data_IF_221187235764
#
_entry.id   IF_221187235764
#
_cell.length_a   1.000
_cell.length_b   1.000
_cell.length_c   1.000
_cell.angle_alpha   90.00
_cell.angle_beta   90.00
_cell.angle_gamma   90.00
#
_symmetry.space_group_name_H-M   'P 1'
#
loop_
_entity.id
_entity.type
_entity.pdbx_description
1 polymer ?
#
# COMPACT_ATOMS: atom_id res chain seq x y z
N UNK A 1 -3.33 -26.30 34.14
CA UNK A 1 -3.23 -24.85 34.65
C UNK A 1 -3.88 -24.26 33.44
N UNK A 2 -4.32 -23.05 33.85
CA UNK A 2 -5.37 -22.55 32.58
C UNK A 2 -4.75 -21.25 31.95
N UNK A 3 -4.37 -21.65 30.66
CA UNK A 3 -3.97 -20.81 30.57
C UNK A 3 -4.40 -19.09 29.85
N UNK A 4 -4.03 -18.32 30.89
CA UNK A 4 -4.13 -17.17 31.39
C UNK A 4 -4.03 -16.15 30.02
N UNK A 5 -2.53 -16.61 29.60
CA UNK A 5 -1.87 -15.68 28.71
C UNK A 5 -2.97 -15.40 27.17
N UNK A 6 -3.29 -16.59 27.14
CA UNK A 6 -4.11 -16.79 25.65
C UNK A 6 -5.51 -16.01 25.74
N UNK A 7 -5.97 -16.10 27.09
CA UNK A 7 -7.19 -15.14 27.17
C UNK A 7 -6.93 -13.45 27.73
N UNK A 8 -6.27 -12.88 27.60
CA UNK A 8 -5.79 -11.78 27.17
C UNK A 8 -5.48 -11.43 26.16
N UNK A 9 -4.84 -12.39 25.26
CA UNK A 9 -4.99 -11.72 24.23
C UNK A 9 -6.07 -12.05 23.34
N UNK A 10 -7.06 -12.81 23.65
CA UNK A 10 -8.17 -12.90 22.81
C UNK A 10 -9.02 -11.82 23.72
N UNK A 11 -9.06 -11.08 24.43
CA UNK A 11 -9.42 -10.02 25.38
C UNK A 11 -9.23 -8.41 24.57
N UNK A 12 -7.91 -8.36 24.22
CA UNK A 12 -7.41 -7.26 24.07
C UNK A 12 -7.49 -7.14 22.34
N UNK A 13 -7.78 -8.48 21.84
CA UNK A 13 -8.32 -8.07 20.56
C UNK A 13 -10.01 -8.11 20.13
N UNK A 14 -10.88 -8.22 20.91
CA UNK A 14 -12.30 -8.06 21.58
C UNK A 14 -12.53 -6.55 21.48
N UNK A 15 -11.62 -5.88 22.13
CA UNK A 15 -11.32 -4.84 22.61
C UNK A 15 -11.13 -3.65 21.31
N UNK A 16 -10.37 -4.32 20.48
CA UNK A 16 -10.27 -3.10 19.29
C UNK A 16 -11.75 -2.75 18.27
N UNK A 17 -12.65 -3.88 18.66
CA UNK A 17 -13.98 -3.75 18.07
C UNK A 17 -14.83 -2.85 18.56
N UNK A 18 -14.22 -2.58 19.68
CA UNK A 18 -15.05 -1.13 20.05
C UNK A 18 -13.81 0.26 20.15
N UNK A 19 -13.01 0.04 19.09
CA UNK A 19 -12.63 1.82 18.98
C UNK A 19 -13.50 2.29 18.19
N UNK A 20 -13.68 3.49 18.49
CA UNK A 20 -14.39 4.49 17.97
C UNK A 20 -14.43 4.91 16.34
N UNK A 21 -15.33 4.86 15.57
CA UNK A 21 -14.66 4.89 13.88
C UNK A 21 -15.22 3.31 13.15
N UNK A 22 -15.76 2.40 14.20
CA UNK A 22 -16.01 0.95 12.98
C UNK A 22 -18.00 0.89 12.97
N UNK A 23 -18.47 2.03 13.36
CA UNK A 23 -20.14 2.20 13.60
C UNK A 23 -20.81 1.23 14.22
N UNK A 24 -19.45 0.03 15.08
CA UNK A 24 -20.09 -1.44 15.43
C UNK A 24 -21.12 -0.92 17.03
N UNK A 25 -20.81 0.06 18.17
CA UNK A 25 -21.10 -0.02 19.01
C UNK A 25 -22.57 1.09 18.88
N UNK A 26 -22.88 1.30 17.93
CA UNK A 26 -24.17 1.97 17.86
C UNK A 26 -25.31 0.85 17.69
N UNK A 27 -25.14 0.13 16.47
CA UNK A 27 -25.72 -0.93 16.28
C UNK A 27 -26.13 -2.19 17.20
N UNK A 28 -24.65 -2.62 17.86
CA UNK A 28 -24.97 -2.97 19.13
C UNK A 28 -25.41 -2.69 20.01
N UNK A 29 -26.06 -1.79 20.22
CA UNK A 29 -26.49 -0.80 21.43
C UNK A 29 -27.89 -0.69 20.80
N UNK A 30 -28.30 -0.96 19.64
CA UNK A 30 -29.57 -0.75 19.46
C UNK A 30 -30.08 -2.40 19.30
N UNK A 31 -29.38 -3.79 19.07
CA UNK A 31 -29.39 -4.68 19.11
C UNK A 31 -30.01 -5.13 20.49
N UNK A 32 -29.18 -4.49 21.34
CA UNK A 32 -29.37 -5.03 23.01
C UNK A 32 -30.70 -4.03 23.12
N UNK A 33 -31.08 -3.33 23.20
CA UNK A 33 -32.42 -2.57 23.29
C UNK A 33 -33.50 -2.92 22.16
N UNK A 34 -33.21 -3.56 21.35
CA UNK A 34 -34.08 -4.79 20.73
C UNK A 34 -34.56 -5.63 21.59
N UNK A 35 -33.73 -6.20 22.84
CA UNK A 35 -33.48 -7.25 23.19
C UNK A 35 -34.43 -7.87 24.10
N UNK A 36 -34.41 -6.19 25.32
CA UNK A 36 -35.00 -5.85 26.33
C UNK A 36 -36.38 -5.87 26.03
N UNK A 37 -36.53 -4.66 25.05
CA UNK A 37 -38.30 -4.42 24.35
C UNK A 37 -38.70 -5.65 24.00
N UNK A 38 -38.42 -6.61 23.31
CA UNK A 38 -38.28 -8.47 23.24
C UNK A 38 -38.85 -9.12 24.43
N UNK A 39 -38.27 -9.06 25.22
CA UNK A 39 -38.40 -9.60 26.60
C UNK A 39 -39.36 -9.09 26.97
N UNK A 40 -39.37 -7.84 27.17
CA UNK A 40 -40.62 -7.08 27.95
C UNK A 40 -41.94 -6.90 27.13
N UNK A 41 -42.11 -7.19 25.65
CA UNK A 41 -43.32 -7.48 25.43
C UNK A 41 -43.33 -8.56 25.19
N UNK A 42 -42.64 -9.73 25.60
CA UNK A 42 -43.17 -11.42 25.66
C UNK A 42 -43.76 -11.54 27.25
N UNK A 43 -42.92 -10.96 28.16
CA UNK A 43 -43.73 -11.08 29.23
C UNK A 43 -45.11 -9.85 29.45
N UNK A 44 -45.32 -9.42 28.86
CA UNK A 44 -46.68 -8.39 28.78
C UNK A 44 -47.79 -9.24 27.91
N UNK A 45 -47.24 -10.20 26.81
CA UNK A 45 -47.63 -10.93 25.84
C UNK A 45 -48.47 -12.20 26.55
N UNK A 46 -46.97 -13.02 27.19
CA UNK A 46 -47.26 -14.24 27.84
C UNK A 46 -48.97 -14.12 29.29
N UNK A 47 -48.61 -12.99 29.77
CA UNK A 47 -49.48 -12.48 30.80
C UNK A 47 -48.78 -13.32 32.25
N UNK A 48 -49.61 -12.91 33.64
CA UNK A 48 -49.34 -13.30 34.73
C UNK A 48 -49.07 -14.23 35.15
N UNK A 49 -49.94 -15.41 34.17
CA UNK A 49 -49.62 -16.90 34.63
C UNK A 49 -48.52 -17.98 34.06
N UNK A 50 -47.77 -17.45 32.75
CA UNK A 50 -46.65 -18.24 32.87
C UNK A 50 -45.38 -17.85 33.89
N UNK A 51 -45.41 -16.41 34.14
CA UNK A 51 -44.63 -16.10 35.02
C UNK A 51 -44.71 -17.18 36.74
N UNK A 52 -45.70 -17.37 36.99
CA UNK A 52 -46.36 -17.96 38.13
C UNK A 52 -45.45 -19.11 38.41
N UNK A 53 -44.95 -19.69 37.02
CA UNK A 53 -44.38 -21.27 37.59
C UNK A 53 -42.63 -20.46 37.65
N UNK A 54 -42.43 -19.73 37.89
CA UNK A 54 -40.85 -18.90 38.26
C UNK A 54 -41.01 -18.13 39.28
N UNK A 55 -41.71 -18.48 40.53
CA UNK A 55 -41.81 -17.17 41.19
C UNK A 55 -41.00 -17.24 42.05
N UNK A 56 -40.04 -15.92 42.25
CA UNK A 56 -39.27 -15.46 43.24
C UNK A 56 -39.69 -13.67 43.13
N UNK A 57 -40.48 -12.78 43.62
CA UNK A 57 -40.71 -11.43 43.77
C UNK A 57 -40.84 -10.71 42.66
N UNK A 58 -42.23 -10.94 42.34
CA UNK A 58 -42.53 -10.18 41.16
C UNK A 58 -44.08 -9.25 41.67
N UNK A 59 -44.84 -9.62 42.94
CA UNK A 59 -45.82 -9.58 43.29
C UNK A 59 -46.78 -7.91 43.40
N UNK A 60 -45.20 -7.46 43.19
CA UNK A 60 -45.53 -5.55 43.73
C UNK A 60 -45.48 -5.10 42.37
N UNK A 61 -45.09 -5.54 40.94
CA UNK A 61 -45.31 -5.19 39.73
C UNK A 61 -46.84 -5.73 38.94
N UNK A 62 -48.01 -6.50 39.52
CA UNK A 62 -48.97 -6.73 39.40
C UNK A 62 -50.33 -6.36 39.22
N UNK A 63 -49.89 -5.49 40.35
CA UNK A 63 -50.75 -4.25 40.77
C UNK A 63 -51.28 -3.02 39.47
N UNK A 64 -50.14 -3.15 38.52
CA UNK A 64 -50.30 -1.72 37.44
C UNK A 64 -50.80 -2.31 36.13
N UNK A 65 -50.49 -3.82 35.50
CA UNK A 65 -50.76 -3.93 34.61
C UNK A 65 -52.27 -4.65 34.01
N UNK A 66 -53.12 -3.74 34.26
CA UNK A 66 -54.61 -3.65 33.81
C UNK A 66 -55.09 -4.80 32.45
N UNK A 67 -56.40 -4.94 32.39
CA UNK A 67 -57.19 -5.89 31.41
C UNK A 67 -56.54 -5.71 30.09
N UNK A 68 -56.13 -4.72 29.66
CA UNK A 68 -55.17 -4.06 28.31
C UNK A 68 -53.69 -4.03 27.59
N UNK A 69 -53.08 -4.97 29.01
CA UNK A 69 -51.64 -5.13 28.73
C UNK A 69 -51.47 -6.12 27.67
N UNK A 70 -52.28 -7.11 27.29
CA UNK A 70 -52.08 -8.21 26.26
C UNK A 70 -51.66 -7.33 25.05
N UNK A 71 -52.76 -6.10 24.37
CA UNK A 71 -53.42 -5.44 23.60
C UNK A 71 -51.24 -4.65 23.31
N UNK A 72 -51.16 -3.73 24.77
CA UNK A 72 -49.82 -2.83 24.29
C UNK A 72 -48.60 -3.81 24.60
N UNK A 73 -48.59 -5.05 24.98
CA UNK A 73 -47.81 -6.22 24.63
C UNK A 73 -46.97 -6.23 23.26
N UNK A 74 -48.42 -6.77 22.67
CA UNK A 74 -48.43 -6.96 20.52
C UNK A 74 -47.02 -5.92 20.53
N UNK A 75 -47.70 -4.75 20.67
CA UNK A 75 -46.99 -3.65 19.52
C UNK A 75 -46.02 -3.53 20.65
N UNK A 76 -45.00 -4.08 22.08
CA UNK A 76 -44.13 -3.67 22.07
C UNK A 76 -42.61 -5.07 21.71
N UNK A 77 -43.76 -6.57 21.32
CA UNK A 77 -43.29 -7.42 21.10
C UNK A 77 -42.94 -7.07 19.53
N UNK A 78 -43.40 -6.57 18.80
CA UNK A 78 -43.32 -6.45 17.27
C UNK A 78 -42.39 -5.27 17.32
N UNK A 79 -42.29 -4.16 18.26
CA UNK A 79 -40.83 -2.88 17.89
C UNK A 79 -39.97 -3.84 18.41
N UNK A 80 -40.01 -4.50 19.23
CA UNK A 80 -38.35 -5.16 19.53
C UNK A 80 -38.21 -6.47 18.54
N UNK A 81 -39.02 -6.96 18.15
CA UNK A 81 -38.25 -7.73 16.65
C UNK A 81 -37.99 -6.98 15.42
N UNK A 82 -38.81 -6.14 15.27
CA UNK A 82 -38.48 -4.44 13.96
C UNK A 82 -36.68 -4.21 14.81
N UNK A 83 -35.95 -3.97 15.83
CA UNK A 83 -35.12 -3.41 16.42
C UNK A 83 -34.24 -4.68 16.14
N UNK A 84 -34.69 -5.58 16.79
CA UNK A 84 -33.41 -6.83 17.16
C UNK A 84 -33.20 -7.58 15.48
N UNK A 85 -34.28 -7.31 14.29
CA UNK A 85 -33.84 -7.53 13.22
C UNK A 85 -33.03 -6.47 12.37
N UNK A 86 -33.26 -5.36 12.63
CA UNK A 86 -32.54 -4.14 12.45
C UNK A 86 -31.08 -3.85 12.96
N UNK A 87 -30.80 -4.53 13.83
CA UNK A 87 -29.56 -4.50 14.83
C UNK A 87 -28.63 -5.84 14.12
N UNK A 88 -29.41 -6.78 14.11
CA UNK A 88 -28.61 -7.59 13.17
C UNK A 88 -28.33 -7.49 11.89
N UNK A 89 -28.84 -6.92 11.10
CA UNK A 89 -28.46 -7.11 9.28
C UNK A 89 -27.35 -5.87 9.63
N UNK A 90 -27.89 -4.87 10.34
CA UNK A 90 -26.59 -3.62 10.42
C UNK A 90 -25.61 -3.81 10.92
N UNK A 91 -25.42 -4.87 12.16
CA UNK A 91 -24.17 -5.60 12.73
C UNK A 91 -23.67 -6.45 11.31
N UNK A 92 -24.13 -7.68 11.11
CA UNK A 92 -23.99 -8.34 9.62
C UNK A 92 -22.98 -7.39 8.87
N UNK A 93 -23.71 -6.14 8.26
CA UNK A 93 -23.04 -5.29 7.38
C UNK A 93 -22.16 -4.84 7.65
N UNK A 94 -22.08 -3.84 9.21
CA UNK A 94 -21.02 -3.70 9.49
C UNK A 94 -19.46 -4.38 9.91
N UNK A 95 -20.22 -6.28 9.78
CA UNK A 95 -18.97 -6.86 9.88
C UNK A 95 -18.40 -7.49 8.30
N UNK A 96 -19.63 -7.28 7.77
CA UNK A 96 -19.31 -7.64 6.36
C UNK A 96 -18.18 -6.86 5.30
N UNK A 97 -18.88 -5.13 5.54
CA UNK A 97 -17.69 -3.83 5.49
C UNK A 97 -16.55 -4.33 5.72
N UNK A 98 -16.42 -4.75 7.51
CA UNK A 98 -14.93 -5.05 8.07
C UNK A 98 -14.50 -6.44 7.00
N UNK A 99 -14.94 -6.94 7.05
CA UNK A 99 -14.74 -8.52 6.26
C UNK A 99 -14.15 -8.45 5.00
N UNK A 100 -14.89 -7.23 4.13
CA UNK A 100 -14.35 -6.76 2.84
C UNK A 100 -13.42 -6.10 2.75
N UNK A 101 -13.29 -5.07 4.07
CA UNK A 101 -12.54 -4.18 4.09
C UNK A 101 -11.10 -4.86 4.68
N UNK A 102 -10.66 -6.31 5.11
CA UNK A 102 -9.40 -6.39 5.08
C UNK A 102 -8.71 -6.36 3.22
N UNK A 103 -9.86 -6.54 2.62
CA UNK A 103 -8.96 -6.15 1.48
C UNK A 103 -8.45 -4.93 1.15
N UNK A 104 -9.55 -4.05 1.68
CA UNK A 104 -9.74 -1.97 1.00
C UNK A 104 -9.39 -1.16 2.24
N UNK A 105 -8.57 -2.11 3.34
CA UNK A 105 -8.20 -1.18 4.20
C UNK A 105 -6.77 -0.19 3.87
N UNK A 106 -5.75 -1.44 2.97
CA UNK A 106 -4.89 -0.95 2.14
C UNK A 106 -5.31 0.34 1.41
N UNK A 107 -6.60 0.42 0.54
CA UNK A 107 -6.92 1.72 0.01
C UNK A 107 -6.65 2.55 0.28
N UNK A 108 -7.65 2.68 1.99
CA UNK A 108 -7.48 4.31 2.45
C UNK A 108 -6.47 4.70 3.18
N UNK A 109 -5.83 3.42 3.14
CA UNK A 109 -4.06 4.06 4.05
C UNK A 109 -3.08 4.65 3.06
N UNK A 110 -3.29 3.73 1.86
CA UNK A 110 -2.56 3.97 0.69
C UNK A 110 -2.90 6.00 0.12
N UNK A 111 -4.29 6.02 0.00
CA UNK A 111 -4.82 7.05 -0.53
C UNK A 111 -4.58 8.22 0.68
N UNK A 112 -4.69 7.98 1.63
CA UNK A 112 -3.99 8.86 2.99
C UNK A 112 -2.39 9.11 2.74
N UNK A 113 -1.57 7.89 2.78
CA UNK A 113 0.03 8.26 2.47
C UNK A 113 0.03 8.88 1.31
N UNK A 114 -0.19 8.73 -0.17
CA UNK A 114 -0.64 9.15 -1.19
C UNK A 114 -0.69 10.90 -0.97
N UNK A 115 -1.77 11.43 -0.31
CA UNK A 115 -2.10 12.78 -0.53
C UNK A 115 -1.46 13.54 0.84
N UNK A 116 -0.71 12.51 1.64
CA UNK A 116 0.53 13.01 2.80
C UNK A 116 1.82 13.47 1.81
N UNK A 117 2.28 12.41 1.32
CA UNK A 117 3.63 12.30 0.39
C UNK A 117 3.45 13.28 -0.90
N UNK A 118 2.34 13.64 -1.28
CA UNK A 118 2.17 14.53 -2.52
C UNK A 118 2.29 15.95 -1.25
N UNK A 119 1.89 15.91 -0.27
CA UNK A 119 2.25 17.09 0.39
C UNK A 119 3.80 17.45 0.75
N UNK A 120 4.80 16.34 0.65
CA UNK A 120 5.97 16.28 1.26
C UNK A 120 6.94 16.88 0.44
N UNK A 121 8.04 17.43 0.48
CA UNK A 121 9.11 18.58 0.12
C UNK A 121 9.19 17.89 -1.34
N UNK A 122 9.86 19.40 -2.16
CA UNK A 122 10.19 18.66 -3.22
C UNK A 122 12.08 18.32 -3.02
N UNK A 123 11.89 16.94 -3.87
CA UNK A 123 13.72 17.14 -3.63
C UNK A 123 14.50 16.62 -4.91
N UNK A 124 14.97 17.41 -4.98
CA UNK A 124 16.17 16.88 -6.20
C UNK A 124 17.65 15.83 -5.80
N UNK A 125 17.76 15.02 -6.38
CA UNK A 125 19.00 14.24 -6.36
C UNK A 125 19.10 14.26 -7.64
N UNK A 126 20.46 14.35 -7.35
CA UNK A 126 21.67 14.12 -8.71
C UNK A 126 22.38 13.04 -8.21
N UNK A 127 23.27 12.33 -9.63
CA UNK A 127 23.92 11.13 -9.34
C UNK A 127 24.41 9.99 -10.37
N UNK A 128 24.32 9.06 -10.48
CA UNK A 128 24.41 7.81 -10.72
C UNK A 128 24.46 6.67 -9.92
N UNK A 129 24.32 5.43 -10.77
CA UNK A 129 24.85 3.77 -9.85
C UNK A 129 23.94 3.60 -8.95
N UNK A 130 24.39 2.32 -7.79
CA UNK A 130 23.59 2.39 -6.52
C UNK A 130 23.60 2.88 -5.54
N UNK A 131 24.41 3.98 -5.32
CA UNK A 131 24.18 5.03 -3.95
C UNK A 131 22.71 6.00 -4.47
N UNK A 132 22.58 6.42 -5.90
CA UNK A 132 21.35 7.34 -5.98
C UNK A 132 19.98 6.33 -5.91
N UNK A 133 19.88 5.11 -6.24
CA UNK A 133 18.92 4.17 -6.19
C UNK A 133 18.59 4.25 -5.17
N UNK A 134 19.66 4.02 -4.34
CA UNK A 134 19.52 3.33 -2.83
C UNK A 134 18.90 4.72 -1.86
N UNK A 135 19.24 5.78 -2.08
CA UNK A 135 18.56 6.54 -1.27
C UNK A 135 17.23 7.21 -2.08
N UNK A 136 17.41 7.11 -3.47
CA UNK A 136 15.55 7.36 -3.90
C UNK A 136 14.53 6.07 -3.04
N UNK A 137 15.49 5.16 -2.88
CA UNK A 137 14.46 3.69 -2.42
C UNK A 137 13.86 4.55 -0.66
N UNK A 138 14.87 5.01 -0.15
CA UNK A 138 14.29 5.70 1.20
C UNK A 138 13.21 6.98 0.92
N UNK A 139 14.47 7.89 0.08
CA UNK A 139 13.16 9.06 -0.15
C UNK A 139 11.87 9.10 -0.60
N UNK A 140 11.30 8.05 -1.13
CA UNK A 140 10.41 7.64 -1.82
C UNK A 140 8.69 7.55 -0.52
N UNK A 141 9.66 7.21 0.64
CA UNK A 141 8.85 6.61 1.85
C UNK A 141 7.95 8.39 2.59
N UNK A 142 9.34 9.24 1.86
CA UNK A 142 8.73 10.37 2.62
C UNK A 142 8.28 11.39 2.15
N UNK A 143 8.42 11.30 0.78
CA UNK A 143 7.88 12.36 -0.69
C UNK A 143 7.68 11.79 -1.52
N UNK A 144 6.45 12.34 -2.56
CA UNK A 144 6.21 11.82 -3.96
C UNK A 144 7.32 13.17 -4.81
N UNK A 145 7.30 14.02 -4.12
CA UNK A 145 7.96 14.74 -4.77
C UNK A 145 9.53 14.98 -5.33
N UNK A 146 9.77 13.92 -5.92
CA UNK A 146 11.56 13.77 -5.99
C UNK A 146 11.34 13.81 -7.59
N UNK A 147 12.68 14.39 -7.99
CA UNK A 147 13.11 14.40 -9.52
C UNK A 147 15.00 13.97 -8.89
N UNK A 148 14.87 12.60 -9.59
CA UNK A 148 15.76 12.46 -10.00
C UNK A 148 17.06 12.77 -11.22
N UNK A 149 18.24 13.71 -11.18
CA UNK A 149 18.85 13.87 -12.54
C UNK A 149 19.85 12.93 -12.43
N UNK A 150 20.14 11.86 -13.67
CA UNK A 150 20.90 10.85 -13.31
C UNK A 150 21.50 10.79 -14.37
N UNK A 151 23.29 10.49 -14.31
CA UNK A 151 24.30 10.20 -15.22
C UNK A 151 23.76 9.57 -16.20
N UNK A 152 24.59 9.96 -17.50
CA UNK A 152 24.36 8.77 -18.61
C UNK A 152 25.65 8.22 -19.08
N UNK A 153 26.73 8.60 -18.43
CA UNK A 153 27.94 8.40 -19.26
C UNK A 153 28.66 6.92 -19.07
N UNK A 154 27.80 6.14 -18.25
CA UNK A 154 28.68 4.16 -18.40
C UNK A 154 28.51 3.76 -19.77
N UNK A 155 29.64 3.53 -19.52
CA UNK A 155 30.15 2.29 -21.12
C UNK A 155 30.51 0.67 -20.51
N UNK A 156 29.79 0.61 -19.08
CA UNK A 156 30.70 -0.72 -18.60
C UNK A 156 29.35 -1.68 -18.98
N UNK A 157 29.26 -3.10 -18.47
CA UNK A 157 28.62 -4.27 -18.55
C UNK A 157 27.31 -4.28 -19.93
N UNK A 158 26.21 -4.98 -19.16
CA UNK A 158 24.71 -4.24 -20.21
C UNK A 158 24.58 -3.15 -20.67
N UNK A 159 24.77 -2.01 -20.44
CA UNK A 159 24.79 -0.60 -20.72
C UNK A 159 25.58 -0.26 -21.56
N UNK A 160 27.13 -0.29 -21.38
CA UNK A 160 27.65 -0.30 -22.39
C UNK A 160 27.61 -0.88 -23.70
N UNK A 161 27.30 -2.51 -23.78
CA UNK A 161 27.48 -3.38 -24.97
C UNK A 161 26.09 -2.60 -25.78
N UNK A 162 24.82 -2.55 -24.88
CA UNK A 162 23.73 -1.55 -25.65
C UNK A 162 23.35 -0.60 -26.57
N UNK A 163 24.43 0.25 -25.88
CA UNK A 163 24.92 1.61 -26.32
C UNK A 163 25.59 1.44 -27.19
N UNK A 164 27.09 1.04 -27.12
CA UNK A 164 27.85 0.50 -28.62
C UNK A 164 27.20 -0.10 -29.74
N UNK A 165 26.18 -1.26 -29.50
CA UNK A 165 25.55 -1.67 -30.69
C UNK A 165 24.42 -0.80 -31.18
N UNK A 166 23.91 -0.14 -30.28
CA UNK A 166 22.52 0.07 -30.96
C UNK A 166 22.14 1.84 -30.98
N UNK A 167 23.65 2.78 -30.92
CA UNK A 167 24.03 3.68 -30.36
C UNK A 167 23.26 4.74 -29.25
N UNK A 168 21.78 3.64 -29.10
CA UNK A 168 21.49 4.74 -27.63
C UNK A 168 22.25 5.02 -25.84
N UNK A 169 21.50 5.73 -25.30
CA UNK A 169 22.05 6.15 -24.54
C UNK A 169 22.01 5.19 -23.17
N UNK A 170 23.36 4.61 -22.59
CA UNK A 170 23.34 3.95 -21.80
C UNK A 170 21.51 3.84 -20.58
N UNK A 171 21.27 2.54 -20.83
CA UNK A 171 19.96 2.75 -20.02
C UNK A 171 20.72 2.11 -18.67
N UNK A 172 21.63 1.82 -18.11
CA UNK A 172 21.05 1.07 -16.81
C UNK A 172 21.02 1.95 -15.46
N UNK A 173 21.64 2.87 -15.15
CA UNK A 173 21.65 3.81 -14.16
C UNK A 173 19.79 4.47 -13.83
N UNK A 174 19.46 5.08 -15.12
CA UNK A 174 18.18 5.51 -15.64
C UNK A 174 16.82 4.41 -14.95
N UNK A 175 17.43 2.79 -14.70
CA UNK A 175 16.73 1.78 -15.03
C UNK A 175 16.71 1.14 -13.37
N UNK A 176 18.07 1.82 -12.84
CA UNK A 176 18.41 1.11 -11.37
C UNK A 176 17.36 2.74 -10.60
N UNK A 177 17.20 3.80 -10.81
CA UNK A 177 16.24 4.49 -10.36
C UNK A 177 15.28 4.59 -10.51
N UNK A 178 14.34 4.04 -11.56
CA UNK A 178 13.09 3.89 -12.03
C UNK A 178 12.93 2.78 -11.56
N UNK A 179 13.53 1.84 -11.10
CA UNK A 179 12.40 0.62 -10.13
C UNK A 179 12.89 1.10 -8.74
N UNK A 180 13.72 1.98 -8.08
CA UNK A 180 14.40 2.24 -7.06
C UNK A 180 12.89 3.13 -6.48
N UNK A 181 12.21 3.92 -7.66
CA UNK A 181 10.73 4.76 -7.39
C UNK A 181 9.42 4.15 -7.56
N UNK A 182 9.70 2.79 -8.19
CA UNK A 182 8.82 2.28 -8.81
C UNK A 182 7.87 1.53 -7.79
N UNK A 183 6.35 1.89 -7.73
CA UNK A 183 5.46 1.19 -7.02
C UNK A 183 4.47 0.44 -7.23
N UNK A 184 5.25 -0.75 -7.91
CA UNK A 184 4.24 -2.00 -8.61
C UNK A 184 4.36 -3.17 -7.82
N UNK A 185 3.68 -3.89 -8.38
CA UNK A 185 3.67 -5.36 -7.78
C UNK A 185 5.04 -5.89 -7.89
N UNK A 186 5.26 -6.99 -6.92
CA UNK A 186 6.48 -7.44 -6.80
C UNK A 186 7.06 -8.45 -7.43
N UNK A 187 6.59 -8.61 -8.58
CA UNK A 187 6.74 -9.63 -9.49
C UNK A 187 7.36 -8.34 -10.78
N UNK A 188 6.67 -7.60 -11.19
CA UNK A 188 6.99 -6.49 -12.22
C UNK A 188 8.49 -6.08 -11.66
N UNK A 189 8.66 -5.69 -10.43
CA UNK A 189 9.67 -5.24 -9.74
C UNK A 189 11.11 -6.07 -10.17
N UNK A 190 10.73 -7.29 -9.98
CA UNK A 190 11.70 -8.43 -10.18
C UNK A 190 12.50 -9.10 -11.56
N UNK A 191 10.67 -8.77 -12.40
CA UNK A 191 10.96 -9.03 -13.77
C UNK A 191 12.25 -7.71 -14.71
N UNK A 192 11.91 -6.44 -14.10
CA UNK A 192 13.16 -5.29 -14.37
C UNK A 192 14.01 -5.34 -14.12
N UNK A 193 14.24 -5.94 -13.35
CA UNK A 193 15.23 -6.32 -12.32
C UNK A 193 15.99 -7.44 -12.45
N UNK A 194 15.22 -8.12 -13.44
CA UNK A 194 15.91 -9.47 -13.35
C UNK A 194 17.51 -8.95 -14.80
N UNK A 195 18.47 -10.17 -14.28
CA UNK A 195 19.61 -10.46 -14.88
C UNK A 195 19.72 -11.94 -15.72
N UNK A 196 19.66 -11.62 -16.76
CA UNK A 196 20.27 -12.96 -17.59
C UNK A 196 21.63 -13.63 -17.11
N UNK A 197 21.50 -14.96 -16.89
CA UNK A 197 22.28 -16.30 -15.62
C UNK A 197 23.20 -16.89 -17.29
N UNK A 198 21.84 -16.78 -17.84
CA UNK A 198 21.80 -17.88 -19.34
C UNK A 198 22.55 -17.48 -20.26
N UNK A 199 22.52 -18.02 -21.76
CA UNK A 199 22.72 -17.73 -23.14
C UNK A 199 23.29 -17.16 -23.86
N UNK A 200 23.98 -17.61 -24.92
CA UNK A 200 25.16 -16.94 -25.64
C UNK A 200 24.97 -15.64 -26.02
N UNK A 201 23.73 -15.12 -26.06
CA UNK A 201 23.87 -13.63 -26.61
C UNK A 201 23.28 -12.88 -25.49
N UNK A 202 22.62 -13.24 -24.63
CA UNK A 202 21.40 -12.83 -23.76
C UNK A 202 22.28 -12.82 -22.00
N UNK A 203 23.32 -13.13 -21.92
CA UNK A 203 24.20 -13.52 -20.62
C UNK A 203 24.62 -11.85 -20.60
N UNK A 204 24.48 -11.81 -19.19
CA UNK A 204 24.33 -10.80 -18.21
C UNK A 204 24.08 -9.41 -18.55
N UNK A 205 23.43 -9.48 -19.96
CA UNK A 205 22.45 -8.49 -19.80
C UNK A 205 20.95 -8.53 -18.76
N UNK A 206 20.30 -7.37 -18.51
CA UNK A 206 19.37 -6.81 -17.76
C UNK A 206 18.15 -6.90 -18.50
N UNK A 207 17.22 -7.86 -18.60
CA UNK A 207 15.79 -7.58 -19.19
C UNK A 207 14.93 -5.31 -19.44
N UNK A 208 15.55 -5.12 -17.94
CA UNK A 208 15.27 -3.97 -18.08
C UNK A 208 16.00 -3.02 -18.97
N UNK A 209 17.30 -3.63 -19.20
CA UNK A 209 18.08 -2.54 -20.29
C UNK A 209 17.40 -2.92 -21.79
N UNK A 210 17.23 -4.03 -21.96
CA UNK A 210 16.67 -4.07 -23.14
C UNK A 210 15.49 -3.54 -23.33
N UNK A 211 14.58 -3.46 -22.69
CA UNK A 211 12.92 -3.22 -22.61
C UNK A 211 13.28 -1.54 -22.56
N UNK A 212 14.03 -0.69 -22.24
CA UNK A 212 15.00 0.80 -22.26
C UNK A 212 14.94 0.97 -23.73
N UNK A 213 16.40 -0.45 -24.18
CA UNK A 213 16.39 0.11 -25.46
C UNK A 213 15.74 -0.32 -26.48
N UNK A 214 14.65 -1.01 -26.47
CA UNK A 214 13.29 -1.37 -27.25
C UNK A 214 12.82 -0.14 -27.21
N UNK A 215 11.87 0.13 -26.42
CA UNK A 215 11.11 1.73 -26.44
C UNK A 215 11.62 2.74 -26.62
N UNK A 216 12.86 2.85 -26.57
CA UNK A 216 13.69 3.77 -27.11
C UNK A 216 13.83 4.23 -28.81
N UNK A 217 14.29 2.69 -29.17
CA UNK A 217 14.21 2.69 -30.21
C UNK A 217 12.65 2.74 -31.34
N UNK A 218 11.78 2.50 -31.01
CA UNK A 218 10.48 2.32 -31.26
C UNK A 218 10.09 4.07 -31.37
N UNK A 219 10.31 4.82 -29.77
CA UNK A 219 9.57 6.22 -29.72
C UNK A 219 10.76 7.31 -29.29
N UNK A 220 12.21 6.79 -29.03
CA UNK A 220 13.17 8.31 -28.51
C UNK A 220 13.37 7.87 -27.14
N UNK A 221 14.37 8.64 -26.91
CA UNK A 221 14.64 8.05 -25.34
C UNK A 221 13.96 8.73 -24.68
N UNK A 222 13.51 9.75 -24.49
CA UNK A 222 12.74 10.48 -23.95
C UNK A 222 11.55 9.91 -23.71
N UNK A 223 10.72 9.99 -24.52
CA UNK A 223 9.41 9.08 -24.55
C UNK A 223 9.23 8.10 -24.47
N UNK A 224 10.80 7.19 -24.16
CA UNK A 224 10.50 6.16 -23.87
C UNK A 224 10.91 5.60 -22.18
N UNK A 225 11.47 6.97 -22.01
CA UNK A 225 11.64 6.87 -20.07
C UNK A 225 10.39 7.06 -19.99
N UNK A 226 9.61 8.08 -20.00
CA UNK A 226 8.15 8.82 -19.61
C UNK A 226 7.59 7.33 -20.13
N UNK A 227 6.98 6.57 -20.85
CA UNK A 227 6.67 5.78 -21.13
C UNK A 227 6.72 4.45 -19.95
N UNK A 228 7.77 4.21 -19.68
CA UNK A 228 8.57 3.39 -18.90
C UNK A 228 8.42 3.55 -17.46
N UNK A 229 8.44 4.89 -17.21
CA UNK A 229 7.79 5.69 -15.93
C UNK A 229 6.81 5.06 -15.27
N UNK A 230 5.42 5.37 -16.48
CA UNK A 230 3.59 4.66 -16.44
C UNK A 230 3.50 4.01 -15.64
N UNK A 231 4.49 2.87 -17.01
CA UNK A 231 4.31 0.86 -16.69
C UNK A 231 5.09 0.84 -15.01
N UNK A 232 5.76 1.63 -14.80
CA UNK A 232 6.64 0.83 -13.21
C UNK A 232 5.57 2.03 -12.46
N UNK A 233 4.55 2.82 -12.83
CA UNK A 233 3.70 3.45 -11.47
C UNK A 233 5.16 4.06 -10.81
N UNK A 234 5.91 5.08 -11.47
CA UNK A 234 6.65 5.69 -10.49
C UNK A 234 6.79 6.75 -10.20
N UNK A 235 6.72 6.69 -8.47
CA UNK A 235 6.86 7.71 -7.38
C UNK A 235 7.32 8.70 -7.69
N UNK A 236 7.62 10.04 -8.57
CA UNK A 236 8.45 11.10 -8.45
C UNK A 236 9.00 10.86 -10.68
N UNK A 237 10.02 11.57 -10.76
CA UNK A 237 10.71 11.76 -12.13
C UNK A 237 12.01 11.67 -11.91
N UNK A 238 12.26 11.01 -13.28
CA UNK A 238 13.62 10.24 -13.10
C UNK A 238 13.75 11.06 -14.86
N UNK A 239 15.24 11.58 -14.41
CA UNK A 239 15.73 12.23 -15.97
C UNK A 239 17.00 11.88 -16.20
N UNK A 240 17.28 11.95 -17.29
CA UNK A 240 18.57 11.87 -18.25
C UNK A 240 19.41 13.23 -18.04
N UNK A 241 20.77 13.36 -17.33
CA UNK A 241 21.37 14.52 -17.61
C UNK A 241 21.58 15.07 -18.94
N UNK A 242 21.46 14.72 -19.83
CA UNK A 242 21.58 15.11 -21.27
C UNK A 242 20.85 13.95 -21.90
N UNK A 243 20.35 14.42 -23.20
CA UNK A 243 19.30 13.62 -24.25
C UNK A 243 20.67 13.46 -25.33
N UNK A 244 21.88 14.27 -25.66
CA UNK A 244 22.95 13.67 -26.14
C UNK A 244 24.09 12.50 -25.74
N UNK A 245 24.47 11.43 -26.50
CA UNK A 245 25.19 10.69 -26.32
C UNK A 245 26.74 11.33 -26.05
N UNK A 246 27.71 11.74 -24.63
CA UNK A 246 28.29 12.05 -23.87
C UNK A 246 29.12 11.02 -23.76
N UNK A 247 30.62 11.09 -23.70
CA UNK A 247 31.16 10.45 -23.27
C UNK A 247 32.32 10.97 -21.75
N UNK A 248 32.43 10.25 -20.59
CA UNK A 248 33.66 10.80 -19.74
C UNK A 248 34.51 11.04 -20.36
N UNK A 249 35.35 12.12 -20.30
CA UNK A 249 36.87 12.22 -20.44
C UNK A 249 37.39 12.69 -18.79
N UNK A 250 38.80 12.27 -18.60
CA UNK A 250 39.36 12.93 -17.23
C UNK A 250 40.61 13.18 -17.60
N UNK A 251 41.38 14.33 -17.12
CA UNK A 251 42.68 14.21 -17.64
C UNK A 251 42.99 13.57 -15.74
N UNK A 252 44.29 13.21 -15.72
CA UNK A 252 45.10 12.39 -14.57
C UNK A 252 46.43 13.86 -14.32
N UNK A 253 47.05 14.07 -13.50
CA UNK A 253 47.81 14.54 -12.92
C UNK A 253 49.49 14.79 -13.79
N UNK A 254 49.13 13.87 -14.54
CA UNK A 254 50.50 13.64 -15.84
C UNK A 254 50.14 13.87 -16.65
N UNK A 255 48.58 15.21 -17.02
CA UNK A 255 48.36 15.46 -18.50
C UNK A 255 47.55 14.24 -18.83
N UNK A 256 47.46 13.27 -18.94
CA UNK A 256 47.56 12.92 -20.00
C UNK A 256 45.77 12.54 -19.78
N UNK A 257 44.73 11.81 -21.06
CA UNK A 257 43.70 12.26 -21.05
C UNK A 257 43.01 10.80 -21.33
N UNK A 258 42.01 10.37 -20.57
CA UNK A 258 41.58 8.96 -20.33
C UNK A 258 39.96 8.91 -20.88
N UNK A 259 39.23 8.68 -21.29
CA UNK A 259 38.29 8.30 -21.98
C UNK A 259 37.63 7.36 -21.61
N UNK A 260 36.21 7.52 -21.21
CA UNK A 260 34.83 6.16 -20.63
C UNK A 260 35.32 6.51 -19.03
N UNK A 261 34.33 6.02 -18.35
CA UNK A 261 33.86 5.73 -16.92
C UNK A 261 34.19 4.61 -16.66
N UNK A 262 34.41 3.54 -17.22
CA UNK A 262 35.12 2.24 -17.16
C UNK A 262 36.85 2.39 -16.76
N UNK A 263 37.30 3.16 -17.88
CA UNK A 263 39.14 3.53 -18.09
C UNK A 263 39.17 4.17 -16.93
N UNK A 264 38.45 5.29 -16.82
CA UNK A 264 38.68 6.11 -15.52
C UNK A 264 38.65 5.96 -14.19
N UNK A 265 37.80 4.69 -13.51
CA UNK A 265 37.83 4.00 -12.82
C UNK A 265 38.99 3.08 -12.28
N UNK A 266 39.70 2.76 -13.78
CA UNK A 266 41.09 1.87 -13.73
C UNK A 266 42.28 2.28 -13.54
N UNK A 267 42.02 3.65 -13.89
CA UNK A 267 42.98 4.29 -13.56
C UNK A 267 44.10 4.09 -12.03
N UNK A 268 45.20 4.38 -12.05
CA UNK A 268 46.22 4.18 -10.68
C UNK A 268 46.80 5.65 -10.34
N UNK A 269 46.97 6.88 -11.42
CA UNK A 269 47.01 8.10 -11.16
C UNK A 269 46.44 8.83 -11.00
N UNK A 270 46.16 9.73 -9.77
CA UNK A 270 44.93 10.46 -9.02
C UNK A 270 44.62 11.76 -10.28
N UNK A 271 43.52 11.62 -10.87
CA UNK A 271 42.13 12.60 -11.52
C UNK A 271 42.50 14.00 -11.00
N UNK A 272 43.28 14.58 -11.91
CA UNK A 272 42.91 16.63 -12.19
C UNK A 272 41.88 17.06 -12.35
N UNK A 273 41.38 16.77 -13.13
CA UNK A 273 39.30 16.87 -13.91
C UNK A 273 39.05 16.33 -14.37
#
# INVERSE_FOLDING_TARGET
MFNYRLLQSKLQSIGKWLYPGLGIKRWLLVFLCGLILFFWGLALFLGPEAFNSLSLRLQSLESYIGERSAEYGIFVLLSGIVLLLLGVQRLFRSVSSSCSLWHDRRSVEVLFNRRYLERGPKIVAIGGGTGLSTLLRGLKEYTSNITAVVTVTDDGGSSGRLRGELGILPPGDIRACLLALADTEPLMESLFGYRFRRGKTLEGHSFGNIFIAAMTDILGFEAALQEFSKVLAVRGRVLPVTLDNIRLIAEDEQGKLIYGETNISLSKVPIKR
#
